data_IF_668721196684
#
_entry.id   IF_668721196684
#
_cell.length_a   1.000
_cell.length_b   1.000
_cell.length_c   1.000
_cell.angle_alpha   90.00
_cell.angle_beta   90.00
_cell.angle_gamma   90.00
#
_symmetry.space_group_name_H-M   'P 1'
#
loop_
_entity.id
_entity.type
_entity.pdbx_description
1 polymer ?
#
# COMPACT_ATOMS: atom_id res chain seq x y z
N UNK A 1 -45.75 -49.76 -31.21
CA UNK A 1 -44.71 -48.42 -30.36
C UNK A 1 -43.66 -49.25 -30.83
N UNK A 2 -42.52 -49.09 -31.48
CA UNK A 2 -41.07 -49.66 -31.35
C UNK A 2 -40.10 -48.52 -31.07
N UNK A 3 -40.04 -49.00 -30.08
CA UNK A 3 -38.43 -48.34 -29.18
C UNK A 3 -38.14 -49.18 -29.32
N UNK A 4 -36.81 -48.71 -30.81
CA UNK A 4 -35.76 -49.40 -31.01
C UNK A 4 -34.93 -48.91 -30.12
N UNK A 5 -34.05 -49.85 -29.44
CA UNK A 5 -32.81 -49.67 -29.07
C UNK A 5 -31.83 -48.46 -28.92
N UNK A 6 -31.49 -48.58 -30.75
CA UNK A 6 -31.00 -47.13 -31.21
C UNK A 6 -31.93 -45.95 -30.46
N UNK A 7 -32.94 -46.03 -30.87
CA UNK A 7 -34.11 -44.47 -30.57
C UNK A 7 -33.72 -44.47 -29.08
N UNK A 8 -33.74 -45.42 -28.02
CA UNK A 8 -32.79 -45.08 -26.62
C UNK A 8 -31.87 -44.58 -26.22
N UNK A 9 -31.01 -45.13 -26.98
CA UNK A 9 -29.58 -44.42 -27.12
C UNK A 9 -29.43 -43.28 -27.64
N UNK A 10 -30.26 -43.00 -28.85
CA UNK A 10 -30.20 -41.66 -29.34
C UNK A 10 -31.09 -40.39 -28.62
N UNK A 11 -31.91 -40.32 -27.54
CA UNK A 11 -32.59 -40.02 -27.22
C UNK A 11 -31.53 -39.48 -25.65
N UNK A 12 -31.15 -41.03 -24.94
CA UNK A 12 -30.28 -40.76 -23.95
C UNK A 12 -29.04 -39.92 -24.59
N UNK A 13 -28.26 -39.75 -25.02
CA UNK A 13 -27.10 -39.12 -25.85
C UNK A 13 -27.56 -37.90 -25.43
N UNK A 14 -29.15 -37.37 -26.84
CA UNK A 14 -29.41 -36.06 -26.81
C UNK A 14 -30.18 -34.91 -25.24
N UNK A 15 -30.17 -36.12 -24.14
CA UNK A 15 -30.73 -35.62 -23.05
C UNK A 15 -29.19 -35.42 -22.30
N UNK A 16 -28.27 -36.25 -22.23
CA UNK A 16 -27.02 -35.70 -22.12
C UNK A 16 -25.89 -34.72 -22.64
N UNK A 17 -26.18 -34.57 -23.79
CA UNK A 17 -26.02 -32.83 -24.75
C UNK A 17 -26.47 -32.21 -23.74
N UNK A 18 -27.89 -32.18 -24.01
CA UNK A 18 -28.69 -30.88 -23.36
C UNK A 18 -28.11 -30.75 -21.98
N UNK A 19 -27.80 -31.46 -21.20
CA UNK A 19 -27.65 -31.26 -19.13
C UNK A 19 -26.15 -30.59 -19.70
N UNK A 20 -25.10 -31.33 -20.29
CA UNK A 20 -23.95 -30.84 -20.75
C UNK A 20 -23.77 -29.54 -20.78
N UNK A 21 -24.90 -28.78 -21.96
CA UNK A 21 -24.69 -27.32 -22.63
C UNK A 21 -25.45 -26.64 -21.11
N UNK A 22 -26.00 -27.24 -20.21
CA UNK A 22 -26.34 -26.53 -19.83
C UNK A 22 -25.75 -26.39 -18.34
N UNK A 23 -24.99 -27.11 -17.99
CA UNK A 23 -23.53 -27.00 -16.94
C UNK A 23 -22.78 -25.74 -17.40
N UNK A 24 -22.48 -25.98 -19.06
CA UNK A 24 -21.47 -25.94 -19.34
C UNK A 24 -21.95 -23.63 -19.21
N UNK A 25 -23.26 -23.54 -19.57
CA UNK A 25 -23.52 -22.40 -19.10
C UNK A 25 -23.69 -22.05 -17.68
N UNK A 26 -23.53 -23.02 -17.06
CA UNK A 26 -24.13 -22.38 -15.58
C UNK A 26 -22.16 -21.98 -14.97
N UNK A 27 -21.14 -23.01 -15.20
CA UNK A 27 -20.07 -22.83 -15.10
C UNK A 27 -19.74 -21.73 -15.94
N UNK A 28 -19.53 -21.14 -17.20
CA UNK A 28 -19.42 -19.69 -17.88
C UNK A 28 -20.04 -18.38 -17.42
N UNK A 29 -21.23 -18.70 -17.46
CA UNK A 29 -22.35 -17.35 -17.41
C UNK A 29 -22.78 -17.09 -15.61
N UNK A 30 -22.70 -18.17 -14.97
CA UNK A 30 -23.71 -17.77 -13.77
C UNK A 30 -22.51 -18.32 -12.61
N UNK A 31 -21.59 -18.74 -13.00
CA UNK A 31 -20.67 -18.54 -11.68
C UNK A 31 -20.23 -17.35 -11.44
N UNK A 32 -19.99 -17.08 -10.20
CA UNK A 32 -19.25 -15.70 -9.20
C UNK A 32 -17.90 -15.82 -9.24
N UNK A 33 -16.73 -15.75 -9.41
CA UNK A 33 -15.68 -15.68 -8.88
C UNK A 33 -15.34 -14.33 -8.38
N UNK A 34 -14.67 -14.70 -7.33
CA UNK A 34 -14.31 -14.02 -5.85
C UNK A 34 -12.52 -13.58 -5.68
N UNK A 35 -12.35 -12.63 -6.19
CA UNK A 35 -11.05 -12.68 -5.54
C UNK A 35 -10.91 -11.92 -4.49
N UNK A 36 -9.86 -12.99 -3.15
CA UNK A 36 -9.51 -12.84 -2.31
C UNK A 36 -8.15 -12.30 -2.03
N UNK A 37 -7.31 -12.14 -3.32
CA UNK A 37 -6.04 -11.37 -3.31
C UNK A 37 -5.49 -11.59 -5.12
N UNK A 38 -4.73 -9.95 -5.48
CA UNK A 38 -4.55 -10.23 -6.54
C UNK A 38 -3.09 -9.30 -6.31
N UNK A 39 -1.49 -9.70 -6.02
CA UNK A 39 -0.87 -9.33 -5.79
C UNK A 39 0.13 -9.38 -7.25
N UNK A 40 0.57 -8.09 -7.56
CA UNK A 40 1.48 -7.30 -8.74
C UNK A 40 3.13 -7.53 -7.88
N UNK A 41 3.94 -7.31 -8.46
CA UNK A 41 5.20 -7.73 -7.62
C UNK A 41 6.34 -7.60 -8.80
N UNK A 42 7.64 -7.35 -8.45
CA UNK A 42 8.84 -7.21 -9.27
C UNK A 42 8.42 -6.38 -10.53
N UNK A 43 7.57 -5.26 -10.61
CA UNK A 43 7.31 -4.65 -11.27
C UNK A 43 8.77 -3.99 -12.31
N UNK A 44 9.03 -4.32 -13.72
CA UNK A 44 9.79 -3.61 -14.66
C UNK A 44 9.01 -2.92 -16.07
N UNK A 45 9.77 -2.65 -16.66
CA UNK A 45 9.56 -1.65 -17.64
C UNK A 45 8.71 -2.60 -18.42
N UNK A 46 8.61 -3.43 -18.80
CA UNK A 46 8.27 -4.51 -19.83
C UNK A 46 7.33 -5.59 -18.98
N UNK A 47 7.43 -5.86 -17.45
CA UNK A 47 6.60 -7.32 -17.23
C UNK A 47 6.45 -6.78 -15.82
N UNK A 48 5.78 -7.75 -15.14
CA UNK A 48 5.87 -7.94 -13.90
C UNK A 48 5.51 -9.38 -13.30
N UNK A 49 5.06 -9.82 -12.03
CA UNK A 49 5.06 -11.14 -11.48
C UNK A 49 3.77 -10.91 -10.51
N UNK A 50 2.63 -11.60 -11.34
CA UNK A 50 1.58 -11.53 -10.59
C UNK A 50 1.18 -12.75 -9.95
N UNK A 51 0.57 -12.92 -8.07
CA UNK A 51 -0.18 -13.84 -7.78
C UNK A 51 -1.80 -13.89 -7.28
N UNK A 52 -2.74 -14.55 -7.36
CA UNK A 52 -4.21 -14.92 -7.85
C UNK A 52 -4.34 -15.37 -6.87
N UNK A 53 -5.18 -15.39 -5.95
CA UNK A 53 -6.18 -16.12 -4.99
C UNK A 53 -7.65 -16.15 -5.44
N UNK A 54 -8.14 -16.63 -5.53
CA UNK A 54 -9.68 -16.66 -5.85
C UNK A 54 -10.51 -17.67 -5.85
N UNK A 55 -11.87 -17.34 -5.26
CA UNK A 55 -12.46 -18.26 -5.17
C UNK A 55 -13.70 -18.14 -6.15
N UNK A 56 -14.13 -19.39 -6.73
CA UNK A 56 -15.06 -19.71 -7.99
C UNK A 56 -16.28 -20.54 -7.25
N UNK A 57 -17.47 -19.98 -7.06
CA UNK A 57 -18.58 -20.72 -6.41
C UNK A 57 -20.01 -20.93 -7.80
N UNK A 58 -20.84 -21.21 -7.57
CA UNK A 58 -22.20 -21.34 -8.61
C UNK A 58 -21.86 -21.78 -9.89
N UNK A 59 -20.90 -22.50 -9.90
CA UNK A 59 -20.56 -24.02 -10.54
C UNK A 59 -21.76 -25.18 -11.17
N UNK A 60 -22.55 -25.22 -10.15
CA UNK A 60 -23.78 -26.26 -10.23
C UNK A 60 -23.35 -27.23 -9.82
N UNK A 61 -24.63 -28.61 -9.84
CA UNK A 61 -24.58 -29.40 -8.90
C UNK A 61 -23.83 -30.55 -9.58
N UNK A 62 -22.98 -30.37 -10.44
CA UNK A 62 -22.25 -31.45 -11.20
C UNK A 62 -20.61 -31.31 -11.04
N UNK A 63 -19.92 -31.63 -10.59
CA UNK A 63 -18.31 -31.67 -11.29
C UNK A 63 -18.06 -31.60 -11.83
N UNK A 64 -17.35 -30.75 -12.50
CA UNK A 64 -16.52 -30.55 -13.53
C UNK A 64 -15.10 -30.17 -13.73
N UNK A 65 -13.86 -30.28 -14.53
CA UNK A 65 -12.66 -30.54 -14.74
C UNK A 65 -12.78 -29.39 -15.90
N UNK A 66 -11.82 -28.19 -15.86
CA UNK A 66 -11.51 -27.50 -16.23
C UNK A 66 -10.09 -27.45 -16.77
N UNK A 67 -9.82 -27.39 -17.86
CA UNK A 67 -8.29 -27.53 -17.84
C UNK A 67 -7.72 -26.15 -17.58
N UNK A 68 -6.19 -26.18 -17.90
CA UNK A 68 -5.28 -24.92 -17.77
C UNK A 68 -5.59 -24.33 -18.80
N UNK A 69 -5.54 -23.06 -19.03
CA UNK A 69 -6.05 -22.29 -19.91
C UNK A 69 -5.22 -20.52 -19.69
N UNK A 70 -4.69 -19.97 -21.01
CA UNK A 70 -4.16 -18.94 -20.96
C UNK A 70 -5.49 -17.77 -21.56
N UNK A 71 -5.39 -16.44 -20.28
CA UNK A 71 -6.39 -16.12 -20.27
C UNK A 71 -5.67 -14.37 -20.35
N UNK A 72 -6.21 -13.67 -21.39
CA UNK A 72 -6.07 -12.19 -21.09
C UNK A 72 -6.77 -11.31 -20.18
N UNK A 73 -5.78 -10.43 -19.60
CA UNK A 73 -6.37 -9.96 -18.36
C UNK A 73 -6.55 -8.37 -18.89
N UNK A 74 -7.67 -8.37 -18.56
CA UNK A 74 -8.07 -6.81 -19.05
C UNK A 74 -8.89 -5.89 -18.17
N UNK A 75 -8.43 -4.18 -18.02
CA UNK A 75 -8.77 -3.36 -17.76
C UNK A 75 -10.08 -2.92 -18.40
N UNK A 76 -10.40 -1.81 -17.89
CA UNK A 76 -12.11 -0.66 -18.22
C UNK A 76 -10.91 -0.09 -19.91
N UNK A 77 -9.83 0.20 -19.92
CA UNK A 77 -9.00 0.94 -21.27
C UNK A 77 -8.36 -0.34 -22.21
N UNK A 78 -8.47 -1.85 -21.80
CA UNK A 78 -7.98 -2.82 -22.77
C UNK A 78 -7.55 -3.67 -21.62
N UNK A 79 -6.97 -4.44 -22.55
CA UNK A 79 -6.00 -5.44 -22.62
C UNK A 79 -4.11 -5.40 -22.03
N UNK A 80 -3.90 -5.51 -20.77
CA UNK A 80 -2.78 -4.81 -20.55
C UNK A 80 -1.76 -6.41 -20.25
N UNK A 81 -2.06 -7.93 -20.28
CA UNK A 81 -1.12 -8.66 -20.19
C UNK A 81 -1.86 -9.75 -20.38
N UNK A 82 -1.33 -11.23 -20.18
CA UNK A 82 -1.38 -12.83 -20.15
C UNK A 82 -1.28 -13.27 -19.39
N UNK A 83 -1.96 -14.40 -18.74
CA UNK A 83 -1.76 -14.89 -17.53
C UNK A 83 -2.33 -16.50 -17.72
N UNK A 84 -2.12 -17.38 -17.08
CA UNK A 84 -2.42 -19.24 -17.26
C UNK A 84 -3.20 -19.22 -15.87
N UNK A 85 -4.31 -19.90 -16.33
CA UNK A 85 -5.05 -20.31 -15.08
C UNK A 85 -4.98 -21.86 -15.21
N UNK A 86 -4.17 -22.01 -14.07
CA UNK A 86 -4.61 -23.92 -13.83
C UNK A 86 -5.37 -24.43 -14.05
N UNK A 87 -5.66 -25.81 -13.87
CA UNK A 87 -6.60 -27.07 -14.16
C UNK A 87 -7.47 -26.91 -12.71
N UNK A 88 -9.07 -26.26 -13.01
CA UNK A 88 -10.16 -26.24 -12.33
C UNK A 88 -11.04 -27.10 -12.47
N UNK A 89 -10.67 -27.93 -10.95
CA UNK A 89 -11.98 -28.89 -10.42
C UNK A 89 -13.13 -28.20 -10.31
N UNK A 90 -13.93 -27.85 -10.45
CA UNK A 90 -15.24 -27.54 -10.38
C UNK A 90 -16.23 -27.98 -9.68
N UNK A 91 -16.47 -28.11 -7.96
CA UNK A 91 -16.93 -28.53 -7.01
C UNK A 91 -18.53 -27.76 -6.89
N UNK A 92 -19.49 -28.39 -6.74
CA UNK A 92 -20.79 -27.78 -5.93
C UNK A 92 -20.70 -26.83 -4.71
N UNK A 93 -19.69 -26.93 -3.89
CA UNK A 93 -19.74 -26.04 -2.78
C UNK A 93 -19.22 -24.76 -3.42
N UNK A 94 -18.01 -25.12 -4.33
CA UNK A 94 -17.00 -24.17 -5.07
C UNK A 94 -15.78 -24.79 -5.24
N UNK A 95 -14.95 -23.42 -5.57
CA UNK A 95 -13.45 -24.01 -5.77
C UNK A 95 -12.57 -23.23 -5.72
N UNK A 96 -11.14 -23.36 -4.79
CA UNK A 96 -10.03 -22.45 -5.10
C UNK A 96 -9.25 -22.75 -6.04
N UNK A 97 -9.19 -21.36 -6.81
CA UNK A 97 -8.31 -20.62 -7.73
C UNK A 97 -6.76 -20.02 -7.27
N UNK A 98 -5.68 -20.59 -7.75
CA UNK A 98 -4.35 -20.04 -6.82
C UNK A 98 -3.07 -20.23 -7.93
N UNK A 99 -2.54 -19.35 -8.17
CA UNK A 99 -1.83 -18.59 -9.21
C UNK A 99 -0.64 -18.19 -8.81
N UNK A 100 0.68 -18.55 -8.41
CA UNK A 100 1.64 -18.15 -7.82
C UNK A 100 3.06 -17.17 -8.60
N UNK A 101 3.33 -16.58 -8.61
CA UNK A 101 4.48 -15.72 -8.88
C UNK A 101 4.97 -16.02 -10.63
N UNK A 102 3.30 -16.00 -10.98
CA UNK A 102 3.76 -15.80 -12.76
C UNK A 102 4.12 -14.63 -13.47
N UNK A 103 5.41 -15.07 -13.91
CA UNK A 103 5.69 -13.83 -14.83
C UNK A 103 4.45 -13.49 -16.09
N UNK A 104 4.01 -12.02 -16.35
CA UNK A 104 3.23 -11.88 -17.42
C UNK A 104 4.28 -10.67 -18.15
N UNK A 105 4.00 -10.42 -19.30
CA UNK A 105 4.43 -9.40 -20.07
C UNK A 105 3.37 -8.30 -19.91
N UNK A 106 3.74 -7.11 -20.18
CA UNK A 106 3.16 -5.58 -20.69
C UNK A 106 2.65 -5.24 -21.53
N UNK A 107 1.46 -5.83 -22.04
CA UNK A 107 1.17 -5.88 -23.55
C UNK A 107 0.82 -3.96 -23.93
N UNK A 108 -0.17 -3.42 -23.07
CA UNK A 108 -0.85 -2.36 -23.03
C UNK A 108 -0.04 -1.53 -21.32
N UNK A 109 0.51 -0.22 -21.54
CA UNK A 109 1.08 0.26 -20.54
C UNK A 109 0.17 1.08 -20.15
N UNK A 110 -0.56 1.91 -21.03
CA UNK A 110 -1.68 2.70 -20.46
C UNK A 110 -2.73 1.91 -19.75
N UNK A 111 -3.27 1.02 -20.23
CA UNK A 111 -4.40 0.05 -19.66
C UNK A 111 -3.90 -0.59 -18.46
N UNK A 112 -2.74 -0.88 -17.92
CA UNK A 112 -2.11 -1.32 -17.02
C UNK A 112 -2.43 0.04 -16.09
N UNK A 113 -1.74 0.97 -16.27
CA UNK A 113 -2.04 2.45 -15.48
C UNK A 113 -3.40 2.55 -15.01
N UNK A 114 -3.72 2.70 -15.65
CA UNK A 114 -5.51 3.04 -15.61
C UNK A 114 -6.07 2.00 -14.97
N UNK A 115 -5.92 0.74 -15.10
CA UNK A 115 -6.38 -0.43 -14.44
C UNK A 115 -5.61 0.17 -12.51
N UNK A 116 -4.58 0.25 -12.45
CA UNK A 116 -4.10 0.18 -11.06
C UNK A 116 -4.70 1.67 -10.20
N UNK A 117 -4.93 2.87 -11.31
CA UNK A 117 -5.47 4.07 -10.70
C UNK A 117 -6.93 3.93 -10.41
N UNK A 118 -7.50 3.38 -10.92
CA UNK A 118 -9.00 3.16 -10.77
C UNK A 118 -9.21 2.04 -10.04
N UNK A 119 -8.49 1.39 -8.96
CA UNK A 119 -7.97 0.44 -7.71
C UNK A 119 -7.70 1.73 -6.72
N UNK A 120 -6.80 2.64 -7.17
CA UNK A 120 -6.64 3.61 -5.78
C UNK A 120 -8.13 4.40 -5.83
N UNK A 121 -8.75 4.95 -6.50
CA UNK A 121 -9.40 6.10 -6.43
C UNK A 121 -10.70 5.10 -5.91
N UNK A 122 -11.75 4.29 -7.05
CA UNK A 122 -12.88 3.99 -6.51
C UNK A 122 -12.76 2.23 -6.38
N UNK A 123 -12.59 1.73 -7.91
CA UNK A 123 -12.61 0.39 -8.17
C UNK A 123 -12.68 0.11 -9.66
N UNK A 124 -12.74 -1.25 -9.89
CA UNK A 124 -12.38 -1.52 -11.29
C UNK A 124 -13.00 -2.82 -11.85
N UNK A 125 -13.27 -2.77 -13.04
CA UNK A 125 -13.40 -4.06 -13.54
C UNK A 125 -12.47 -4.92 -13.78
N UNK A 126 -12.04 -6.07 -13.67
CA UNK A 126 -11.17 -6.66 -14.40
C UNK A 126 -12.26 -8.11 -15.12
N UNK A 127 -11.42 -8.08 -16.28
CA UNK A 127 -12.05 -8.72 -17.16
C UNK A 127 -11.00 -9.79 -17.63
N UNK A 128 -11.07 -11.28 -17.77
CA UNK A 128 -10.47 -12.38 -17.79
C UNK A 128 -11.26 -12.56 -19.61
N UNK A 129 -10.53 -12.72 -20.41
CA UNK A 129 -11.11 -13.20 -21.88
C UNK A 129 -10.31 -14.11 -22.35
N UNK A 130 -10.66 -14.64 -23.19
CA UNK A 130 -10.24 -15.20 -24.57
C UNK A 130 -9.60 -16.50 -23.99
N UNK A 131 -10.00 -17.21 -23.14
CA UNK A 131 -9.56 -18.35 -22.04
C UNK A 131 -10.05 -19.74 -23.27
N UNK A 132 -9.35 -20.19 -23.85
CA UNK A 132 -9.39 -21.30 -24.47
C UNK A 132 -9.33 -22.51 -24.27
N UNK A 133 -10.44 -23.03 -23.56
CA UNK A 133 -10.36 -24.15 -22.58
C UNK A 133 -10.92 -25.61 -23.46
N UNK A 134 -11.03 -26.66 -22.51
CA UNK A 134 -11.61 -27.96 -22.53
C UNK A 134 -12.78 -27.95 -20.94
N UNK A 135 -13.86 -28.54 -21.20
CA UNK A 135 -14.45 -28.50 -19.92
C UNK A 135 -14.69 -30.20 -20.42
N UNK A 136 -14.66 -30.82 -18.97
CA UNK A 136 -14.96 -32.47 -18.93
C UNK A 136 -15.94 -33.06 -17.88
N UNK A 137 -16.85 -33.30 -18.15
CA UNK A 137 -18.09 -33.03 -16.86
C UNK A 137 -18.95 -34.52 -17.25
N UNK A 138 -19.80 -35.52 -15.98
CA UNK A 138 -20.98 -36.77 -16.47
C UNK A 138 -20.02 -37.39 -17.60
N UNK A 139 -18.79 -37.62 -17.51
CA UNK A 139 -18.30 -38.46 -18.16
C UNK A 139 -18.62 -38.13 -19.95
N UNK A 140 -18.93 -36.76 -20.08
CA UNK A 140 -18.79 -36.13 -21.46
C UNK A 140 -17.64 -35.29 -21.45
N UNK A 141 -17.21 -35.46 -22.68
CA UNK A 141 -15.89 -34.12 -22.84
C UNK A 141 -14.81 -34.84 -23.23
N UNK A 142 -13.49 -34.58 -23.48
CA UNK A 142 -13.19 -33.19 -23.24
C UNK A 142 -14.05 -32.03 -24.58
N UNK A 143 -14.71 -31.54 -24.04
CA UNK A 143 -15.09 -30.06 -25.44
C UNK A 143 -14.30 -28.67 -25.08
N UNK A 144 -14.55 -28.13 -26.32
CA UNK A 144 -13.59 -26.84 -26.22
C UNK A 144 -14.51 -25.79 -26.05
N UNK A 145 -14.13 -24.72 -25.43
CA UNK A 145 -14.92 -23.22 -24.75
C UNK A 145 -14.01 -22.58 -24.83
N UNK A 146 -14.70 -21.29 -24.92
CA UNK A 146 -13.98 -19.73 -24.66
C UNK A 146 -14.57 -19.51 -22.64
N UNK A 147 -13.68 -19.94 -22.39
CA UNK A 147 -13.86 -18.67 -20.47
C UNK A 147 -13.44 -17.66 -20.95
N UNK A 148 -15.13 -16.88 -20.68
CA UNK A 148 -14.98 -14.99 -19.99
C UNK A 148 -15.35 -15.11 -18.31
N UNK A 149 -15.06 -13.98 -17.95
CA UNK A 149 -15.91 -13.97 -16.79
C UNK A 149 -15.08 -12.42 -16.13
N UNK A 150 -15.88 -11.53 -15.51
CA UNK A 150 -15.92 -10.06 -15.24
C UNK A 150 -15.94 -10.21 -13.58
N UNK A 151 -14.99 -9.68 -13.21
CA UNK A 151 -14.80 -9.30 -12.05
C UNK A 151 -14.28 -7.94 -11.11
N UNK A 152 -15.51 -7.79 -10.37
CA UNK A 152 -15.49 -6.43 -9.50
C UNK A 152 -14.33 -6.47 -8.46
N UNK A 153 -13.23 -5.24 -8.68
CA UNK A 153 -12.76 -5.04 -7.91
C UNK A 153 -12.69 -4.12 -6.89
N UNK A 154 -13.12 -3.84 -5.45
CA UNK A 154 -13.40 -2.53 -4.92
C UNK A 154 -12.23 -2.04 -4.66
N UNK A 155 -11.87 -0.62 -4.68
CA UNK A 155 -11.03 0.55 -4.39
C UNK A 155 -11.00 0.71 -3.39
N UNK A 156 -9.78 1.76 -3.08
CA UNK A 156 -9.33 2.10 -1.67
C UNK A 156 -10.51 3.18 -1.11
N UNK A 157 -11.12 3.92 -2.37
CA UNK A 157 -11.35 5.37 -1.88
C UNK A 157 -10.35 6.39 -1.71
N UNK A 158 -8.93 6.25 -1.79
CA UNK A 158 -7.81 6.97 -1.74
C UNK A 158 -7.80 6.17 -0.40
N UNK A 159 -5.95 5.96 -0.16
CA UNK A 159 -5.68 4.80 0.96
C UNK A 159 -5.39 5.84 2.42
N UNK A 160 -6.11 5.81 3.15
CA UNK A 160 -6.46 6.49 4.51
C UNK A 160 -4.84 6.23 5.38
N UNK A 161 -3.96 7.31 5.26
CA UNK A 161 -2.66 7.68 5.70
C UNK A 161 -3.05 8.18 6.99
N UNK A 162 -2.17 8.03 8.16
CA UNK A 162 -1.94 8.10 9.20
C UNK A 162 -0.96 8.21 9.79
N UNK A 163 0.13 9.11 10.36
CA UNK A 163 1.72 9.24 10.85
C UNK A 163 1.24 8.61 12.45
N UNK A 164 1.54 7.15 12.45
CA UNK A 164 2.34 6.16 13.47
C UNK A 164 3.19 7.18 14.40
N UNK A 165 4.69 7.28 13.90
CA UNK A 165 5.44 7.21 14.44
C UNK A 165 6.45 8.10 13.80
N UNK A 166 7.24 9.47 14.53
CA UNK A 166 8.33 10.26 13.52
C UNK A 166 9.34 10.62 14.93
N UNK A 167 10.86 10.54 14.41
CA UNK A 167 11.67 10.29 15.06
C UNK A 167 13.49 11.21 13.91
N UNK A 168 14.15 11.74 14.32
CA UNK A 168 15.44 12.72 14.22
C UNK A 168 16.18 11.43 14.26
N UNK A 169 17.14 11.67 12.88
CA UNK A 169 18.16 10.98 13.22
C UNK A 169 19.40 11.81 12.83
N UNK A 170 19.97 11.80 14.48
CA UNK A 170 20.81 12.70 14.49
C UNK A 170 22.02 12.00 14.31
N UNK A 171 23.32 12.43 13.47
CA UNK A 171 23.88 12.34 12.80
C UNK A 171 24.93 12.49 13.84
N UNK A 172 25.46 11.76 14.44
CA UNK A 172 26.63 11.31 15.45
C UNK A 172 27.85 12.17 14.46
N UNK A 173 28.88 12.42 15.42
CA UNK A 173 30.00 13.42 14.54
C UNK A 173 30.77 11.84 14.66
N UNK A 174 31.17 11.43 13.32
CA UNK A 174 31.64 10.37 12.88
C UNK A 174 33.22 10.56 13.93
N UNK A 175 34.13 9.56 14.77
CA UNK A 175 35.01 9.82 15.33
C UNK A 175 35.60 9.32 14.06
N UNK A 176 37.03 9.29 13.46
CA UNK A 176 38.30 8.52 13.00
C UNK A 176 38.56 7.22 13.24
N UNK A 177 37.90 6.51 11.70
CA UNK A 177 38.38 5.06 12.01
C UNK A 177 40.26 4.80 11.73
N UNK A 178 40.47 4.52 13.01
CA UNK A 178 41.90 3.92 13.07
C UNK A 178 42.15 2.57 12.10
N UNK A 179 42.85 1.66 11.28
CA UNK A 179 43.01 0.97 10.43
C UNK A 179 43.19 0.11 11.59
N UNK A 180 42.62 -1.10 11.76
CA UNK A 180 42.88 -2.61 11.92
C UNK A 180 42.49 -3.35 11.49
N UNK A 181 43.36 -4.25 10.92
CA UNK A 181 43.28 -5.60 9.93
C UNK A 181 42.71 -6.40 10.49
N UNK A 182 41.59 -7.26 9.44
CA UNK A 182 40.94 -8.55 9.45
C UNK A 182 41.32 -9.73 9.71
N UNK A 183 40.32 -10.14 10.58
CA UNK A 183 40.58 -11.61 10.53
C UNK A 183 39.33 -12.41 11.08
N UNK A 184 38.89 -12.63 9.07
CA UNK A 184 38.19 -13.66 9.38
C UNK A 184 38.00 -15.36 9.95
N UNK A 185 37.04 -15.89 10.63
CA UNK A 185 36.19 -17.02 10.66
C UNK A 185 34.78 -17.65 10.49
N UNK A 186 34.28 -18.65 9.72
CA UNK A 186 33.34 -19.28 9.34
C UNK A 186 32.59 -20.22 10.27
N UNK A 187 31.52 -20.00 11.11
CA UNK A 187 30.99 -20.73 11.49
C UNK A 187 29.90 -21.07 12.26
N UNK A 188 28.50 -20.81 11.96
CA UNK A 188 27.57 -21.38 12.73
C UNK A 188 25.93 -20.48 12.17
N UNK A 189 25.39 -21.76 11.41
CA UNK A 189 23.85 -21.83 11.00
C UNK A 189 23.11 -21.05 12.36
N UNK A 190 22.08 -20.98 12.17
CA UNK A 190 21.01 -21.10 12.76
C UNK A 190 19.57 -19.10 12.62
N UNK A 191 18.95 -19.71 11.81
CA UNK A 191 17.58 -18.76 11.64
C UNK A 191 17.32 -17.15 12.47
N UNK A 192 16.31 -16.82 12.28
CA UNK A 192 15.65 -15.28 12.04
C UNK A 192 15.94 -14.09 11.58
N UNK A 193 15.33 -13.65 9.97
CA UNK A 193 15.51 -12.45 9.48
C UNK A 193 14.14 -11.99 9.01
N UNK A 194 13.68 -10.96 10.06
CA UNK A 194 12.70 -10.26 9.22
C UNK A 194 14.04 -8.69 8.39
N UNK A 195 14.15 -8.94 7.50
CA UNK A 195 14.96 -8.11 6.65
C UNK A 195 14.13 -6.41 6.63
N UNK A 196 14.65 -5.77 8.01
CA UNK A 196 14.64 -4.42 7.59
C UNK A 196 15.66 -4.00 6.64
N UNK A 197 15.61 -3.62 5.29
CA UNK A 197 16.63 -3.20 4.33
C UNK A 197 16.29 -1.50 4.46
N UNK A 198 17.04 -1.55 5.42
CA UNK A 198 17.48 0.20 5.87
C UNK A 198 18.37 0.88 5.05
N UNK A 199 17.95 1.09 3.49
CA UNK A 199 18.99 2.32 2.79
C UNK A 199 19.33 3.23 2.82
N UNK A 200 20.42 3.03 4.02
CA UNK A 200 20.79 4.96 4.63
C UNK A 200 20.77 5.45 2.95
N UNK A 201 20.66 7.05 3.00
CA UNK A 201 20.91 8.07 1.90
C UNK A 201 21.92 8.45 2.39
N UNK A 202 22.87 8.26 1.41
CA UNK A 202 24.42 9.08 1.72
C UNK A 202 23.91 10.52 0.64
N UNK A 203 24.03 11.52 0.84
CA UNK A 203 23.32 12.83 0.20
C UNK A 203 24.81 13.46 0.07
N UNK A 204 25.54 13.39 -1.46
CA UNK A 204 26.76 14.22 -1.21
C UNK A 204 26.48 15.88 -1.07
N UNK A 205 27.54 16.04 0.03
CA UNK A 205 28.01 17.22 0.58
C UNK A 205 28.02 18.70 -0.26
N UNK A 206 26.65 19.62 0.95
CA UNK A 206 26.90 20.92 0.81
C UNK A 206 26.49 21.49 2.54
N UNK A 207 26.81 22.30 2.73
CA UNK A 207 26.73 22.85 4.08
C UNK A 207 25.19 23.42 4.35
N UNK A 208 24.39 22.78 4.57
CA UNK A 208 23.29 22.88 4.86
C UNK A 208 22.57 22.22 5.99
N UNK A 209 21.89 22.72 6.62
CA UNK A 209 21.41 22.31 8.17
C UNK A 209 19.91 21.30 8.22
N UNK A 210 20.44 20.10 7.29
CA UNK A 210 19.55 19.69 7.18
C UNK A 210 19.27 18.28 7.98
N UNK A 211 17.85 18.44 8.22
CA UNK A 211 17.45 17.35 9.53
C UNK A 211 16.72 16.43 8.83
N UNK A 212 17.45 14.84 8.65
CA UNK A 212 17.16 14.08 8.63
C UNK A 212 15.71 13.14 9.70
N UNK A 213 14.99 12.76 8.86
CA UNK A 213 14.15 12.66 9.87
C UNK A 213 13.83 11.03 9.36
N UNK A 214 12.77 10.21 10.17
CA UNK A 214 12.12 8.81 9.90
C UNK A 214 10.69 8.81 10.59
N UNK A 215 9.61 8.88 9.57
CA UNK A 215 8.44 8.33 9.60
C UNK A 215 7.91 6.98 9.54
N UNK A 216 6.90 6.61 10.29
CA UNK A 216 6.54 5.32 9.91
C UNK A 216 4.54 5.91 9.56
N UNK A 217 4.53 5.23 8.64
CA UNK A 217 3.22 5.90 8.17
C UNK A 217 2.61 4.61 8.54
N UNK A 218 1.01 4.41 8.89
CA UNK A 218 0.27 3.37 9.24
C UNK A 218 -0.51 3.88 7.99
N UNK A 219 -0.87 2.66 6.66
CA UNK A 219 -1.63 2.55 5.75
C UNK A 219 -2.55 1.72 5.42
N UNK A 220 -4.01 2.22 5.26
CA UNK A 220 -5.05 1.33 5.52
C UNK A 220 -5.40 0.96 4.14
N UNK A 221 -5.58 -0.18 3.52
CA UNK A 221 -5.89 -0.59 1.94
C UNK A 221 -7.16 -1.72 2.27
N UNK A 222 -8.45 -1.28 2.00
CA UNK A 222 -9.57 -2.32 1.95
C UNK A 222 -9.51 -2.94 0.66
N UNK A 223 -9.01 -3.09 -0.61
CA UNK A 223 -9.13 -3.70 -1.72
C UNK A 223 -8.32 -4.81 -1.72
N UNK A 224 -8.60 -5.56 -2.44
CA UNK A 224 -7.72 -7.26 -2.34
C UNK A 224 -6.25 -7.53 -3.15
N UNK A 225 -5.96 -5.71 -3.93
CA UNK A 225 -4.51 -6.01 -4.46
C UNK A 225 -3.34 -5.13 -3.33
N UNK A 226 -2.21 -6.04 -3.81
CA UNK A 226 -1.40 -5.53 -3.32
C UNK A 226 -0.55 -5.90 -4.34
N UNK A 227 0.62 -4.50 -4.48
CA UNK A 227 0.96 -3.96 -5.38
C UNK A 227 2.69 -3.29 -4.62
N UNK A 228 3.63 -3.73 -5.40
CA UNK A 228 5.27 -3.62 -5.01
C UNK A 228 5.79 -2.40 -5.74
N UNK A 229 5.48 -1.21 -5.27
CA UNK A 229 5.89 -0.18 -6.23
C UNK A 229 7.69 -0.32 -5.99
N UNK A 230 8.49 -0.72 -5.55
CA UNK A 230 9.91 -0.61 -4.59
C UNK A 230 10.26 0.70 -4.05
N UNK A 231 11.28 1.53 -4.48
CA UNK A 231 11.82 2.70 -3.68
C UNK A 231 10.76 3.78 -4.25
N UNK A 232 10.06 4.62 -3.72
CA UNK A 232 9.05 5.75 -4.18
C UNK A 232 9.94 6.88 -3.42
N UNK A 233 9.29 8.18 -3.93
CA UNK A 233 9.73 9.60 -3.39
C UNK A 233 8.39 10.43 -3.51
N UNK A 234 8.14 10.54 -2.08
CA UNK A 234 6.81 11.37 -1.70
C UNK A 234 7.36 12.73 -1.12
N UNK A 235 6.18 14.12 -1.44
CA UNK A 235 6.57 15.12 -0.91
C UNK A 235 5.33 15.57 0.27
N UNK A 236 5.90 15.76 1.91
CA UNK A 236 4.44 16.36 2.34
C UNK A 236 4.30 17.68 2.40
N UNK A 237 3.18 18.01 1.77
CA UNK A 237 2.49 19.35 1.30
C UNK A 237 1.61 20.24 2.39
N UNK A 238 1.93 21.47 2.48
CA UNK A 238 0.28 21.71 3.41
C UNK A 238 -0.27 22.47 2.19
N UNK A 239 -1.37 22.86 2.71
CA UNK A 239 -2.90 23.23 2.34
C UNK A 239 -2.56 24.35 1.04
N UNK A 240 -1.41 25.35 0.98
CA UNK A 240 -1.10 25.91 0.04
C UNK A 240 -0.02 25.39 -0.84
N UNK A 241 -0.08 24.25 -0.93
CA UNK A 241 0.99 23.38 -1.35
C UNK A 241 2.35 23.41 -1.77
N UNK A 242 2.87 24.18 -0.44
CA UNK A 242 4.42 24.39 0.46
C UNK A 242 4.80 23.22 0.51
N UNK A 243 6.39 22.69 -0.06
CA UNK A 243 6.53 21.18 0.07
C UNK A 243 7.00 21.73 2.29
N UNK A 244 6.77 20.90 2.67
CA UNK A 244 7.33 21.10 3.96
C UNK A 244 8.47 19.72 4.67
N UNK A 245 8.11 18.77 3.73
CA UNK A 245 9.58 17.38 4.01
C UNK A 245 9.47 16.56 2.28
N UNK A 246 10.78 16.45 2.00
CA UNK A 246 10.57 15.21 1.00
C UNK A 246 10.91 13.68 1.89
N UNK A 247 10.02 12.87 1.30
CA UNK A 247 10.32 11.59 1.55
C UNK A 247 10.66 10.58 0.73
N UNK A 248 11.28 9.58 1.19
CA UNK A 248 11.91 8.13 0.39
C UNK A 248 12.23 7.06 1.32
N UNK A 249 11.79 6.16 0.65
CA UNK A 249 11.27 5.41 1.21
C UNK A 249 10.52 3.76 0.15
N UNK A 250 10.40 2.51 0.46
CA UNK A 250 9.95 1.65 -0.04
C UNK A 250 8.72 1.47 0.28
N UNK A 251 7.90 1.52 -0.82
CA UNK A 251 6.35 1.68 -0.95
C UNK A 251 5.58 -0.29 -1.40
N UNK A 252 5.21 -1.23 -0.47
CA UNK A 252 4.81 -2.31 -0.61
C UNK A 252 3.57 -1.71 -0.03
N UNK A 253 2.69 -1.48 -1.01
CA UNK A 253 0.83 -1.61 -0.37
C UNK A 253 0.19 -2.98 -0.35
N UNK A 254 0.17 -3.64 1.15
CA UNK A 254 -0.32 -4.46 0.97
C UNK A 254 -1.87 -4.69 1.71
N UNK A 255 -2.61 -5.61 1.67
CA UNK A 255 -4.19 -5.29 1.78
C UNK A 255 -4.04 -5.47 3.34
N UNK A 256 -5.36 -4.52 3.73
CA UNK A 256 -5.42 -4.20 5.34
C UNK A 256 -4.76 -3.44 6.03
N UNK A 257 -4.15 -3.02 6.97
CA UNK A 257 -2.93 -2.25 7.73
C UNK A 257 -1.94 -3.12 7.67
N UNK A 258 -1.39 -1.99 7.33
CA UNK A 258 0.18 -1.94 7.19
C UNK A 258 1.10 -0.92 7.60
N UNK A 259 1.94 -1.17 7.90
CA UNK A 259 3.27 0.07 8.28
C UNK A 259 4.48 0.20 7.41
N UNK A 260 4.47 1.19 6.79
CA UNK A 260 5.71 2.19 5.70
C UNK A 260 6.32 2.75 6.45
N UNK A 261 7.93 2.69 6.09
CA UNK A 261 8.61 3.40 6.61
C UNK A 261 9.35 4.87 5.74
N UNK A 262 9.16 5.73 6.04
CA UNK A 262 10.35 6.79 4.87
C UNK A 262 11.69 7.57 5.43
N UNK A 263 12.31 7.87 5.15
CA UNK A 263 13.09 8.86 5.57
C UNK A 263 13.15 9.83 4.33
N UNK A 264 13.19 11.16 5.54
CA UNK A 264 12.74 12.46 4.50
C UNK A 264 13.41 13.65 5.31
N UNK A 265 13.91 14.72 4.50
CA UNK A 265 14.76 15.83 4.59
C UNK A 265 13.22 17.04 4.97
N UNK A 266 13.72 17.69 5.76
CA UNK A 266 12.39 18.74 6.23
C UNK A 266 12.91 20.36 5.75
N UNK A 267 12.31 20.72 5.76
CA UNK A 267 12.31 22.41 5.07
C UNK A 267 11.97 22.49 6.36
N UNK A 268 12.84 22.87 7.14
CA UNK A 268 12.68 23.54 8.72
C UNK A 268 11.98 25.05 8.07
N UNK A 269 12.08 25.73 8.02
CA UNK A 269 11.78 27.23 7.21
C UNK A 269 10.35 27.10 7.25
N UNK A 270 9.96 26.27 5.97
CA UNK A 270 8.48 26.13 6.32
C UNK A 270 7.74 25.57 7.10
N UNK A 271 8.16 24.98 7.83
CA UNK A 271 8.06 23.71 8.99
C UNK A 271 7.24 24.74 10.10
N UNK A 272 8.45 25.58 10.67
CA UNK A 272 8.30 26.49 11.37
C UNK A 272 7.08 27.69 10.97
N UNK A 273 6.88 27.60 9.73
CA UNK A 273 5.79 28.56 9.30
C UNK A 273 4.79 28.34 9.44
N UNK A 274 4.39 26.90 9.48
CA UNK A 274 2.81 26.15 9.70
C UNK A 274 2.86 26.18 11.16
N UNK A 275 4.15 25.60 11.90
CA UNK A 275 3.75 25.65 13.41
C UNK A 275 3.40 26.95 14.25
N UNK A 276 3.98 28.39 13.29
CA UNK A 276 3.59 29.62 13.97
C UNK A 276 2.08 29.72 13.39
N UNK A 277 1.52 29.37 12.30
CA UNK A 277 0.50 29.60 11.71
C UNK A 277 -0.76 28.70 12.38
N UNK A 278 0.21 27.27 13.18
CA UNK A 278 -0.90 26.51 14.32
C UNK A 278 -1.31 27.31 15.56
N UNK A 279 -0.65 28.10 15.93
CA UNK A 279 -0.37 28.20 17.22
C UNK A 279 0.25 27.92 18.43
N UNK A 280 1.18 26.47 18.11
CA UNK A 280 1.59 25.73 18.70
C UNK A 280 2.84 26.55 19.62
N UNK A 281 3.14 27.65 18.94
CA UNK A 281 4.54 28.17 19.86
C UNK A 281 3.41 28.70 21.42
N UNK A 282 2.87 28.36 22.12
CA UNK A 282 3.01 29.14 23.53
C UNK A 282 2.12 27.37 24.30
N UNK A 283 3.28 27.35 25.34
CA UNK A 283 2.40 26.18 26.27
C UNK A 283 1.10 26.89 27.10
N UNK A 284 0.08 26.50 27.26
CA UNK A 284 -0.80 26.80 27.96
C UNK A 284 -1.63 25.12 28.14
N UNK A 285 -0.89 24.22 29.08
CA UNK A 285 -1.89 22.77 29.98
C UNK A 285 -3.14 23.25 30.10
N UNK A 286 -3.77 22.89 29.45
CA UNK A 286 -5.39 23.23 28.99
C UNK A 286 -6.40 23.01 30.98
N UNK A 287 -6.45 24.04 31.63
CA UNK A 287 -7.42 23.96 32.36
C UNK A 287 -8.87 23.97 31.75
N UNK A 288 -9.43 22.84 31.47
CA UNK A 288 -10.59 22.43 30.86
C UNK A 288 -11.70 23.10 31.89
N UNK A 289 -12.24 24.40 31.03
CA UNK A 289 -13.35 24.78 31.21
C UNK A 289 -14.41 25.00 29.90
N UNK A 290 -15.66 24.18 30.52
CA UNK A 290 -16.84 23.92 29.35
C UNK A 290 -17.06 25.25 29.04
N UNK A 291 -17.29 25.89 28.10
CA UNK A 291 -18.39 27.10 27.40
C UNK A 291 -18.62 26.28 26.10
N UNK A 292 -19.69 25.62 26.02
CA UNK A 292 -20.65 25.28 24.62
C UNK A 292 -20.95 26.79 23.76
N UNK A 293 -20.50 26.84 22.72
CA UNK A 293 -21.17 27.83 22.05
C UNK A 293 -19.92 28.10 20.96
N UNK A 294 -21.39 27.08 20.29
CA UNK A 294 -21.02 27.45 18.54
C UNK A 294 -19.93 27.48 17.91
N UNK A 295 -18.71 27.19 18.16
CA UNK A 295 -17.75 27.17 17.90
C UNK A 295 -17.35 26.39 16.36
N UNK A 296 -17.01 27.14 15.11
CA UNK A 296 -16.62 26.78 14.11
C UNK A 296 -15.76 25.87 14.52
N UNK A 297 -15.35 24.26 14.24
CA UNK A 297 -14.01 23.49 14.78
C UNK A 297 -13.15 24.29 13.35
N UNK A 298 -11.93 24.31 15.07
CA UNK A 298 -10.61 25.01 14.36
C UNK A 298 -9.94 23.77 13.13
N UNK A 299 -9.97 24.28 12.51
CA UNK A 299 -9.75 23.69 10.70
C UNK A 299 -8.14 23.07 11.06
N UNK A 300 -8.05 22.07 11.30
CA UNK A 300 -7.06 21.01 11.60
C UNK A 300 -6.31 21.32 10.24
N UNK A 301 -4.79 21.72 11.34
CA UNK A 301 -3.98 22.23 9.62
C UNK A 301 -3.78 20.93 8.53
N UNK A 302 -4.55 20.79 7.66
CA UNK A 302 -4.33 19.82 6.63
C UNK A 302 -3.03 19.43 5.76
N UNK A 303 -2.07 18.86 6.18
CA UNK A 303 -0.70 18.42 5.52
C UNK A 303 -1.42 16.84 4.61
N UNK A 304 -0.35 16.95 3.66
CA UNK A 304 -0.90 16.13 2.49
C UNK A 304 -0.16 14.84 1.93
N UNK A 305 0.16 13.98 2.01
CA UNK A 305 1.39 13.09 1.13
C UNK A 305 0.91 12.80 0.32
N UNK A 306 1.73 13.48 -0.85
CA UNK A 306 2.29 13.49 -2.62
C UNK A 306 2.79 12.80 -3.14
N UNK A 307 2.47 11.82 -3.98
CA UNK A 307 3.86 10.92 -4.23
C UNK A 307 4.09 11.78 -5.37
N UNK A 308 5.53 11.27 -5.67
CA UNK A 308 6.76 12.54 -6.66
C UNK A 308 7.27 11.53 -8.07
N UNK A 309 7.57 10.20 -7.72
CA UNK A 309 8.51 9.28 -8.62
C UNK A 309 8.32 7.94 -7.95
N UNK A 310 8.45 7.30 -8.44
CA UNK A 310 9.32 5.71 -8.23
C UNK A 310 10.88 5.26 -9.06
N UNK A 311 11.13 4.74 -8.04
CA UNK A 311 12.91 3.97 -9.20
C UNK A 311 12.08 3.10 -9.85
N UNK A 312 11.19 2.65 -9.71
CA UNK A 312 10.82 1.32 -10.61
C UNK A 312 10.69 1.70 -12.44
N UNK A 313 9.32 1.09 -12.76
CA UNK A 313 9.13 1.38 -14.01
C UNK A 313 8.57 2.66 -14.58
N UNK A 314 9.02 3.50 -15.63
CA UNK A 314 8.52 4.88 -15.37
C UNK A 314 7.15 5.05 -15.81
N UNK A 315 6.34 4.28 -15.57
CA UNK A 315 5.02 4.03 -15.57
C UNK A 315 4.13 3.65 -13.87
N UNK A 316 5.49 3.72 -13.54
CA UNK A 316 4.56 3.89 -12.14
C UNK A 316 4.70 4.94 -11.19
N UNK A 317 5.58 6.22 -11.86
CA UNK A 317 5.84 7.35 -11.93
C UNK A 317 4.28 7.80 -11.47
N UNK A 318 3.33 7.76 -12.88
CA UNK A 318 2.41 8.61 -12.73
C UNK A 318 1.22 7.71 -12.07
N UNK A 319 1.47 6.53 -11.66
CA UNK A 319 0.73 6.03 -10.51
C UNK A 319 1.05 6.64 -9.19
N UNK A 320 2.17 6.82 -8.60
CA UNK A 320 2.30 7.54 -7.21
C UNK A 320 1.93 8.90 -7.46
N UNK A 321 2.41 9.53 -8.52
CA UNK A 321 2.06 11.20 -9.20
C UNK A 321 0.00 11.03 -8.46
N UNK A 322 -0.38 9.77 -8.62
CA UNK A 322 -2.05 10.04 -8.26
C UNK A 322 -2.42 9.55 -6.97
N UNK A 323 -1.28 9.32 -6.04
CA UNK A 323 -1.12 9.77 -4.46
C UNK A 323 -1.13 10.76 -4.19
N UNK A 324 -2.64 11.43 -3.64
CA UNK A 324 -2.18 12.91 -2.96
C UNK A 324 -3.62 12.81 -2.02
N UNK A 325 -3.40 12.23 -1.00
CA UNK A 325 -4.01 12.14 0.38
C UNK A 325 -4.07 12.60 1.68
N UNK A 326 -4.97 12.96 2.23
CA UNK A 326 -4.46 13.80 3.73
C UNK A 326 -4.03 13.02 4.63
N UNK A 327 -2.96 13.72 5.26
CA UNK A 327 -2.17 12.61 6.21
C UNK A 327 -2.41 13.03 7.39
N UNK A 328 -3.47 12.27 8.22
CA UNK A 328 -3.85 12.04 9.48
C UNK A 328 -3.35 12.21 10.48
N UNK A 329 -3.12 13.28 11.77
CA UNK A 329 -1.87 12.88 12.45
C UNK A 329 -0.61 13.67 12.28
N UNK A 330 -0.36 14.50 11.36
CA UNK A 330 0.67 15.24 11.10
C UNK A 330 1.07 16.12 12.36
N UNK A 331 0.15 16.27 13.72
CA UNK A 331 0.92 17.02 14.63
C UNK A 331 1.65 16.26 15.48
N UNK A 332 2.15 14.42 14.94
CA UNK A 332 3.16 13.85 15.37
C UNK A 332 4.69 14.29 15.13
N UNK A 333 4.31 14.23 13.99
CA UNK A 333 5.80 14.82 13.13
C UNK A 333 6.19 15.92 13.45
N UNK A 334 5.53 16.96 13.17
CA UNK A 334 6.07 18.35 13.68
C UNK A 334 6.43 18.23 15.02
N UNK A 335 6.13 17.89 16.05
CA UNK A 335 6.61 17.79 17.49
C UNK A 335 7.47 16.94 17.53
N UNK A 336 8.18 16.08 16.64
CA UNK A 336 8.93 15.02 16.31
C UNK A 336 10.17 16.29 16.10
N UNK A 337 9.56 17.10 14.81
CA UNK A 337 11.17 17.39 14.16
C UNK A 337 11.29 19.15 14.70
N UNK A 338 10.38 19.51 15.85
CA UNK A 338 10.28 20.79 16.09
C UNK A 338 10.90 20.88 17.67
N UNK A 339 11.54 19.56 18.54
CA UNK A 339 12.09 19.26 19.85
C UNK A 339 13.20 19.77 19.86
N UNK A 340 14.00 20.42 18.48
CA UNK A 340 15.40 21.04 18.57
C UNK A 340 15.39 22.72 18.99
N UNK A 341 14.36 22.96 19.05
CA UNK A 341 14.13 24.72 19.54
C UNK A 341 14.04 25.03 21.14
N UNK A 342 14.29 23.89 21.68
CA UNK A 342 14.69 24.53 23.25
C UNK A 342 15.70 24.83 23.05
N UNK A 343 15.55 26.01 23.05
CA UNK A 343 16.58 27.27 23.61
C UNK A 343 16.61 27.02 24.92
N UNK A 344 18.07 26.72 25.24
CA UNK A 344 18.33 26.71 26.66
C UNK A 344 18.41 28.01 27.30
N UNK A 345 18.18 28.01 28.45
CA UNK A 345 17.29 28.82 29.32
C UNK A 345 18.47 29.97 29.37
N UNK A 346 17.96 31.55 29.02
CA UNK A 346 18.85 31.98 29.40
C UNK A 346 19.70 32.18 30.88
N UNK A 347 21.04 32.27 30.92
CA UNK A 347 21.75 32.06 32.65
C UNK A 347 21.11 33.24 33.33
N UNK A 348 20.57 32.43 34.60
CA UNK A 348 19.99 33.08 35.39
C UNK A 348 20.60 34.64 35.73
N UNK A 349 19.92 35.80 35.80
CA UNK A 349 20.62 37.10 36.11
C UNK A 349 21.18 36.85 37.14
N UNK A 350 23.02 37.64 37.31
CA UNK A 350 23.81 37.30 38.42
C UNK A 350 22.95 37.91 39.58
N UNK A 351 22.75 36.41 40.77
CA UNK A 351 22.56 36.91 41.56
C UNK A 351 22.93 38.49 42.61
N UNK A 352 22.49 39.44 42.61
CA UNK A 352 23.12 40.92 43.75
C UNK A 352 22.85 40.25 45.05
N UNK A 353 24.13 39.79 45.65
CA UNK A 353 24.36 40.02 46.90
C UNK A 353 23.89 40.73 47.59
N UNK A 354 22.82 41.01 48.04
CA UNK A 354 22.33 41.88 49.03
C UNK A 354 23.08 42.20 50.20
N UNK A 355 23.82 43.15 50.71
CA UNK A 355 24.50 43.51 51.64
C UNK A 355 23.08 43.64 52.88
N UNK A 356 23.53 42.82 53.93
CA UNK A 356 22.75 42.73 54.95
C UNK A 356 23.79 43.75 56.17
N UNK A 357 23.37 45.17 56.33
CA UNK A 357 23.93 46.23 57.32
C UNK A 357 22.69 46.33 57.90
N UNK A 358 22.13 45.74 58.79
CA UNK A 358 21.62 47.26 60.05
C UNK A 358 21.99 46.57 61.57
N UNK A 359 21.66 47.18 62.28
CA UNK A 359 22.48 47.14 63.44
C UNK A 359 21.61 47.00 65.04
N UNK A 360 22.22 46.65 65.78
CA UNK A 360 21.75 46.53 67.13
C UNK A 360 20.68 47.74 67.57
N UNK A 361 20.12 47.39 68.20
CA UNK A 361 19.40 48.67 69.52
C UNK A 361 18.52 47.92 70.69
N UNK A 362 19.19 48.61 71.78
CA UNK A 362 19.23 48.33 73.25
C UNK A 362 17.68 48.60 73.94
N UNK A 363 17.06 47.71 74.85
CA UNK A 363 16.54 48.01 76.17
C UNK A 363 15.19 48.66 76.56
N UNK A 364 14.70 48.33 77.21
CA UNK A 364 13.97 49.36 78.06
C UNK A 364 12.16 48.63 77.90
N UNK A 365 11.42 47.43 78.62
CA UNK A 365 11.32 47.94 79.92
C UNK A 365 10.94 46.40 80.70
#
# INVERSE_FOLDING_TARGET
MDFSFQTLIQHHAAQMEHAFRGLVNTILRHSKLTITLLRISNVTEESFHVSLEAHISGTGPVTAIITRMPVELCGPSGHFGNMTLPAIRAHTYGTDIVVYNQLVDIVDKEALKVFIQNIIDEGVILSLRNGQTTITAMGVGPREVVYENKIELGGMNGPFVRVHEAFIIQNSPMATPSPSTATINPNSTTALNTSLTTTSILTTAGPSNVNNFTVVLQVVNPSPLEISFGTCCFDIENHEGEILAELKGRLDMRRSQFEVTFQGIVNKAAMDKLAADMGIASGGEERANERTGDGGEPRAPEARLVGKRCGGAGWCDDTIKGINVPLHNAIKLFRAVSVEAVVEPPPPPPKKRGFSKWTQRWMIR
#
